data_IF_345878647639
#
_entry.id   IF_345878647639
#
_cell.length_a   1.000
_cell.length_b   1.000
_cell.length_c   1.000
_cell.angle_alpha   90.00
_cell.angle_beta   90.00
_cell.angle_gamma   90.00
#
_symmetry.space_group_name_H-M   'P 1'
#
loop_
_entity.id
_entity.type
_entity.pdbx_description
1 polymer ?
#
# COMPACT_ATOMS: atom_id res chain seq x y z
N UNK A 1 6.70 -32.56 -22.97
CA UNK A 1 7.51 -31.86 -24.27
C UNK A 1 7.31 -33.05 -25.39
N UNK A 2 7.78 -34.38 -25.45
CA UNK A 2 7.69 -35.04 -26.41
C UNK A 2 6.38 -35.35 -26.72
N UNK A 3 5.60 -36.00 -26.25
CA UNK A 3 3.96 -36.84 -26.25
C UNK A 3 2.81 -35.39 -26.54
N UNK A 4 3.72 -34.31 -25.83
CA UNK A 4 2.50 -32.69 -25.95
C UNK A 4 2.59 -32.43 -27.80
N UNK A 5 3.80 -32.51 -28.16
CA UNK A 5 4.10 -32.95 -29.84
C UNK A 5 3.28 -33.75 -30.77
N UNK A 6 3.90 -34.81 -29.99
CA UNK A 6 2.76 -36.34 -31.04
C UNK A 6 1.13 -35.54 -30.50
N UNK A 7 0.71 -35.24 -29.90
CA UNK A 7 -0.53 -35.03 -29.45
C UNK A 7 -1.07 -33.94 -30.54
N UNK A 8 -0.14 -32.93 -30.77
CA UNK A 8 -0.65 -31.63 -31.20
C UNK A 8 -0.52 -31.84 -32.89
N UNK A 9 0.33 -32.60 -33.36
CA UNK A 9 0.91 -33.07 -34.62
C UNK A 9 -0.19 -34.28 -35.21
N UNK A 10 -0.96 -35.19 -34.08
CA UNK A 10 -1.66 -36.57 -34.49
C UNK A 10 -2.45 -35.88 -35.75
N UNK A 11 -3.15 -34.90 -35.93
CA UNK A 11 -4.19 -34.73 -36.89
C UNK A 11 -3.22 -34.76 -38.38
N UNK A 12 -1.63 -34.05 -38.55
CA UNK A 12 -1.41 -34.25 -39.58
C UNK A 12 -1.09 -35.74 -39.87
N UNK A 13 0.04 -35.78 -39.14
CA UNK A 13 0.92 -37.35 -39.52
C UNK A 13 0.48 -38.89 -38.38
N UNK A 14 0.71 -39.96 -39.14
CA UNK A 14 0.42 -41.12 -38.56
C UNK A 14 1.39 -41.24 -36.83
N UNK A 15 0.39 -41.73 -36.04
CA UNK A 15 1.33 -41.87 -34.79
C UNK A 15 2.75 -42.51 -34.77
N UNK A 16 2.27 -43.48 -35.30
CA UNK A 16 3.69 -44.57 -35.49
C UNK A 16 4.65 -43.79 -35.91
N UNK A 17 4.59 -43.07 -36.97
CA UNK A 17 5.52 -42.02 -37.79
C UNK A 17 6.20 -41.06 -36.82
N UNK A 18 5.31 -40.35 -36.12
CA UNK A 18 5.82 -39.64 -34.69
C UNK A 18 6.44 -39.82 -33.50
N UNK A 19 5.74 -41.55 -33.13
CA UNK A 19 6.19 -41.76 -31.91
C UNK A 19 8.03 -41.86 -32.26
N UNK A 20 8.04 -43.08 -33.66
CA UNK A 20 9.47 -43.64 -34.29
C UNK A 20 10.53 -42.42 -34.62
N UNK A 21 10.06 -41.02 -34.92
CA UNK A 21 10.72 -39.98 -34.91
C UNK A 21 10.96 -39.19 -33.72
N UNK A 22 10.18 -39.26 -32.70
CA UNK A 22 10.13 -38.88 -31.21
C UNK A 22 10.89 -39.81 -30.35
N UNK A 23 11.37 -41.04 -31.04
CA UNK A 23 12.22 -42.36 -30.23
C UNK A 23 11.12 -42.42 -28.84
N UNK A 24 9.54 -42.88 -28.89
CA UNK A 24 8.82 -43.10 -27.93
C UNK A 24 7.98 -43.95 -28.20
N UNK A 25 7.68 -44.98 -27.05
CA UNK A 25 6.83 -46.13 -27.58
C UNK A 25 5.58 -45.69 -28.36
N UNK A 26 4.50 -46.33 -28.40
CA UNK A 26 3.03 -46.17 -28.80
C UNK A 26 2.63 -46.37 -27.71
N UNK A 27 2.71 -47.68 -26.63
CA UNK A 27 1.93 -47.88 -25.51
C UNK A 27 2.40 -46.73 -24.69
N UNK A 28 3.50 -46.51 -24.56
CA UNK A 28 3.75 -45.37 -23.69
C UNK A 28 2.73 -43.73 -24.38
N UNK A 29 2.57 -43.64 -24.95
CA UNK A 29 1.78 -42.18 -25.32
C UNK A 29 0.77 -42.39 -25.07
N UNK A 30 0.14 -43.64 -25.99
CA UNK A 30 -1.44 -43.74 -25.30
C UNK A 30 -1.69 -43.90 -23.85
N UNK A 31 -0.82 -45.03 -22.88
CA UNK A 31 -0.42 -44.88 -21.54
C UNK A 31 -0.67 -43.12 -20.98
N UNK A 32 -0.21 -42.17 -21.52
CA UNK A 32 0.34 -40.73 -21.44
C UNK A 32 -0.98 -40.11 -21.61
N UNK A 33 -1.37 -40.95 -22.62
CA UNK A 33 -2.64 -39.80 -23.29
C UNK A 33 -3.90 -40.10 -22.10
N UNK A 34 -3.67 -41.29 -21.33
CA UNK A 34 -5.08 -41.69 -20.89
C UNK A 34 -4.69 -41.38 -19.34
N UNK A 35 -3.38 -40.64 -19.11
CA UNK A 35 -3.44 -40.32 -17.55
C UNK A 35 -3.96 -39.15 -16.93
N UNK A 36 -4.84 -40.11 -15.99
CA UNK A 36 -5.70 -38.68 -14.83
C UNK A 36 -5.02 -37.43 -14.80
N UNK A 37 -4.97 -36.14 -14.61
CA UNK A 37 -4.52 -35.20 -14.09
C UNK A 37 -4.35 -35.71 -12.39
N UNK A 38 -2.60 -35.44 -12.01
CA UNK A 38 -2.36 -36.29 -11.11
C UNK A 38 -3.06 -35.16 -10.04
N UNK A 39 -3.72 -35.46 -8.72
CA UNK A 39 -3.85 -34.77 -7.77
C UNK A 39 -3.17 -33.47 -7.37
N UNK A 40 -1.98 -33.21 -7.22
CA UNK A 40 -0.54 -32.18 -7.39
C UNK A 40 -0.46 -31.27 -8.12
N UNK A 41 -1.64 -31.60 -10.05
CA UNK A 41 -1.23 -30.66 -11.04
C UNK A 41 -2.64 -29.89 -10.71
N UNK A 42 -4.01 -30.91 -9.69
CA UNK A 42 -5.31 -30.53 -9.72
C UNK A 42 -5.03 -29.36 -8.71
N UNK A 43 -4.26 -29.42 -7.66
CA UNK A 43 -4.25 -28.56 -6.23
C UNK A 43 -3.28 -27.60 -6.88
N UNK A 44 -2.59 -27.54 -8.04
CA UNK A 44 -1.41 -26.52 -8.62
C UNK A 44 -2.62 -25.79 -9.54
N UNK A 45 -3.07 -25.84 -10.15
CA UNK A 45 -4.67 -24.92 -10.81
C UNK A 45 -4.96 -24.50 -9.88
N UNK A 46 -5.72 -24.84 -9.08
CA UNK A 46 -7.09 -24.19 -7.78
C UNK A 46 -6.14 -23.49 -6.95
N UNK A 47 -4.80 -23.62 -7.05
CA UNK A 47 -3.84 -22.57 -6.21
C UNK A 47 -4.06 -21.31 -6.80
N UNK A 48 -3.57 -21.55 -8.84
CA UNK A 48 -3.28 -20.69 -9.24
C UNK A 48 -4.63 -19.37 -9.30
N UNK A 49 -5.50 -20.45 -9.87
CA UNK A 49 -6.74 -19.56 -9.79
C UNK A 49 -7.25 -18.41 -8.24
N UNK A 50 -7.06 -19.10 -6.90
CA UNK A 50 -6.86 -18.40 -5.92
C UNK A 50 -6.00 -17.15 -5.82
N UNK A 51 -4.51 -17.46 -6.31
CA UNK A 51 -3.28 -16.45 -6.56
C UNK A 51 -4.13 -15.25 -7.51
N UNK A 52 -5.11 -15.93 -8.55
CA UNK A 52 -4.95 -14.76 -8.89
C UNK A 52 -6.52 -14.22 -9.02
N UNK A 53 -7.34 -14.30 -8.39
CA UNK A 53 -8.25 -13.89 -7.67
C UNK A 53 -7.78 -12.65 -6.67
N UNK A 54 -6.84 -13.49 -5.82
CA UNK A 54 -6.43 -12.59 -4.46
C UNK A 54 -5.50 -11.15 -5.21
N UNK A 55 -4.89 -11.19 -6.43
CA UNK A 55 -4.16 -10.47 -6.75
C UNK A 55 -5.03 -9.49 -7.77
N UNK A 56 -5.89 -9.79 -8.28
CA UNK A 56 -7.02 -8.82 -8.87
C UNK A 56 -7.65 -8.11 -7.54
N UNK A 57 -8.60 -8.93 -6.60
CA UNK A 57 -8.37 -8.28 -5.51
C UNK A 57 -8.12 -7.11 -5.10
N UNK A 58 -6.38 -7.37 -4.95
CA UNK A 58 -6.02 -6.66 -4.19
C UNK A 58 -5.67 -5.12 -5.28
N UNK A 59 -6.10 -4.91 -6.62
CA UNK A 59 -6.15 -4.32 -7.58
C UNK A 59 -4.79 -3.96 -8.02
N UNK A 60 -3.76 -5.30 -8.27
CA UNK A 60 -2.48 -5.92 -8.46
C UNK A 60 -1.67 -4.86 -7.70
N UNK A 61 -2.15 -4.69 -6.64
CA UNK A 61 -1.16 -4.25 -5.53
C UNK A 61 -0.33 -4.79 -4.72
N UNK A 62 -0.42 -5.83 -4.86
CA UNK A 62 -0.19 -7.52 -3.80
C UNK A 62 0.92 -7.80 -3.94
N UNK A 63 2.19 -8.02 -3.61
CA UNK A 63 3.24 -9.37 -3.86
C UNK A 63 3.22 -10.43 -3.29
N UNK A 64 3.89 -11.68 -3.40
CA UNK A 64 3.93 -12.80 -3.09
C UNK A 64 3.78 -12.90 -1.31
N UNK A 65 3.66 -11.73 -0.97
CA UNK A 65 4.17 -12.12 0.87
C UNK A 65 2.54 -11.81 1.16
N UNK A 66 1.83 -10.74 0.72
CA UNK A 66 0.89 -10.39 1.17
C UNK A 66 -0.62 -11.43 0.62
N UNK A 67 -0.36 -11.99 -0.76
CA UNK A 67 -0.77 -13.43 -1.15
C UNK A 67 -0.45 -14.45 -0.57
N UNK A 68 0.49 -14.68 -0.40
CA UNK A 68 0.29 -15.99 1.19
C UNK A 68 -0.29 -15.58 2.32
N UNK A 69 -0.19 -14.71 2.72
CA UNK A 69 -1.01 -14.24 4.13
C UNK A 69 -2.32 -14.67 3.88
N UNK A 70 -3.02 -14.27 2.81
CA UNK A 70 -4.35 -14.13 2.10
C UNK A 70 -4.64 -15.20 2.37
N UNK A 71 -3.99 -16.33 1.46
CA UNK A 71 -4.24 -17.71 0.96
C UNK A 71 -4.10 -18.46 2.33
N UNK A 72 -3.35 -17.88 3.44
CA UNK A 72 -3.34 -18.58 4.84
C UNK A 72 -4.51 -18.48 5.56
N UNK A 73 -5.45 -17.43 5.46
CA UNK A 73 -6.53 -16.99 5.84
C UNK A 73 -7.73 -17.76 5.22
N UNK A 74 -7.65 -18.32 3.86
CA UNK A 74 -8.50 -19.55 3.13
C UNK A 74 -7.76 -20.61 3.42
N UNK A 75 -7.13 -21.18 4.47
CA UNK A 75 -6.63 -22.56 4.80
C UNK A 75 -6.16 -22.51 3.77
N UNK A 76 -5.36 -22.32 2.49
CA UNK A 76 -4.26 -22.64 2.26
C UNK A 76 -2.53 -22.89 2.95
N UNK A 77 -2.44 -24.04 2.91
CA UNK A 77 -0.99 -24.18 3.64
C UNK A 77 0.32 -24.46 2.05
N UNK A 78 0.67 -23.01 2.11
CA UNK A 78 1.69 -22.79 0.96
C UNK A 78 2.46 -21.88 1.56
N UNK A 79 3.93 -22.16 0.86
CA UNK A 79 5.03 -21.43 1.27
C UNK A 79 5.15 -20.20 0.30
N UNK A 80 5.77 -18.88 0.93
CA UNK A 80 5.49 -17.52 -0.05
C UNK A 80 6.73 -17.95 -1.36
N UNK A 81 7.14 -18.84 -1.20
CA UNK A 81 8.45 -19.13 -2.37
C UNK A 81 7.64 -19.84 -3.19
N UNK A 82 6.81 -20.83 -3.29
CA UNK A 82 5.64 -21.19 -4.20
C UNK A 82 5.04 -20.47 -5.08
N UNK A 83 4.03 -19.66 -3.72
CA UNK A 83 3.41 -18.74 -4.21
C UNK A 83 3.95 -17.48 -5.51
N UNK A 84 5.55 -17.14 -4.92
CA UNK A 84 6.63 -16.15 -5.55
C UNK A 84 6.38 -17.09 -7.29
N UNK A 85 6.72 -17.96 -7.21
CA UNK A 85 7.27 -19.26 -8.29
C UNK A 85 5.60 -19.33 -8.95
N UNK A 86 4.58 -19.46 -8.62
CA UNK A 86 3.67 -19.70 -9.26
C UNK A 86 2.76 -18.08 -9.91
N UNK A 87 3.31 -16.74 -9.33
CA UNK A 87 2.93 -15.13 -9.64
C UNK A 87 4.07 -15.31 -10.75
N UNK A 88 5.54 -15.69 -10.79
CA UNK A 88 5.87 -15.38 -11.96
C UNK A 88 5.27 -16.32 -13.62
N UNK A 89 5.12 -17.51 -13.14
CA UNK A 89 4.63 -18.37 -14.14
C UNK A 89 3.30 -17.60 -14.65
N UNK A 90 2.29 -17.12 -14.03
CA UNK A 90 1.15 -16.41 -14.44
C UNK A 90 1.71 -14.91 -15.07
N UNK A 91 3.17 -14.92 -14.86
CA UNK A 91 2.99 -12.99 -15.45
C UNK A 91 2.56 -12.22 -14.23
N UNK A 92 2.27 -12.32 -13.15
CA UNK A 92 1.49 -12.33 -12.35
C UNK A 92 3.18 -10.66 -11.63
N UNK A 93 2.37 -9.58 -11.21
CA UNK A 93 4.02 -8.68 -10.96
C UNK A 93 3.01 -7.25 -10.23
N UNK A 94 3.21 -6.93 -8.46
CA UNK A 94 2.56 -6.18 -8.47
C UNK A 94 3.34 -4.80 -9.17
N UNK A 95 2.37 -3.42 -8.83
CA UNK A 95 2.88 -2.77 -9.43
C UNK A 95 3.49 -1.58 -9.15
N UNK A 96 3.96 -2.25 -7.42
CA UNK A 96 4.70 -1.59 -6.73
C UNK A 96 6.14 -1.54 -7.11
N UNK A 97 6.56 -0.35 -7.57
CA UNK A 97 8.23 -0.48 -7.75
C UNK A 97 9.14 0.42 -7.08
N UNK A 98 9.88 0.32 -6.30
CA UNK A 98 10.71 1.40 -5.36
C UNK A 98 11.82 2.19 -6.03
N UNK A 99 11.44 3.42 -6.26
CA UNK A 99 12.14 4.62 -6.37
C UNK A 99 12.14 5.79 -5.37
N UNK A 100 13.39 5.99 -5.05
CA UNK A 100 13.67 7.54 -3.98
C UNK A 100 13.75 8.71 -4.80
N UNK A 101 13.32 9.51 -4.34
CA UNK A 101 13.99 11.56 -4.75
C UNK A 101 13.34 11.98 -3.11
N UNK A 102 14.19 12.87 -2.51
CA UNK A 102 13.98 13.89 -1.82
C UNK A 102 13.56 15.44 -1.93
N UNK A 103 12.47 16.16 -1.82
CA UNK A 103 11.79 16.98 -1.95
C UNK A 103 11.54 18.21 -1.43
N UNK A 104 11.81 17.79 -0.29
CA UNK A 104 11.56 19.33 1.01
C UNK A 104 12.74 20.19 1.48
N UNK A 105 12.04 21.53 1.28
CA UNK A 105 12.30 22.75 1.33
C UNK A 105 12.24 22.98 2.88
N UNK A 106 13.36 23.42 3.53
CA UNK A 106 13.47 23.57 5.40
C UNK A 106 14.14 24.99 5.51
N UNK A 107 14.11 26.30 4.26
CA UNK A 107 14.74 27.11 4.80
C UNK A 107 13.49 28.07 4.60
N UNK A 108 13.83 28.84 6.18
CA UNK A 108 12.33 29.45 6.88
C UNK A 108 13.04 30.16 8.12
N UNK A 109 12.18 31.42 8.24
CA UNK A 109 13.16 32.14 9.96
C UNK A 109 11.96 31.96 10.95
N UNK A 110 10.70 31.25 10.54
CA UNK A 110 10.08 30.61 11.83
C UNK A 110 10.85 29.88 13.13
N UNK A 111 9.90 29.61 14.01
CA UNK A 111 10.58 29.04 15.32
C UNK A 111 10.18 27.80 15.13
N UNK A 112 11.19 26.45 15.54
CA UNK A 112 10.91 25.39 15.00
C UNK A 112 10.88 24.50 16.43
N UNK A 113 10.12 24.40 16.61
CA UNK A 113 9.30 23.16 17.69
C UNK A 113 10.35 22.06 18.30
N UNK A 114 10.81 21.27 19.32
CA UNK A 114 11.51 20.44 19.53
C UNK A 114 11.05 18.74 18.93
N UNK A 115 12.22 18.26 18.60
CA UNK A 115 11.52 16.79 18.28
C UNK A 115 11.27 16.23 19.58
N UNK A 116 9.85 16.07 19.87
CA UNK A 116 9.59 14.76 20.68
C UNK A 116 9.58 13.31 20.16
N UNK A 117 9.57 13.39 19.08
CA UNK A 117 9.37 11.66 18.38
C UNK A 117 10.52 10.72 18.72
N UNK A 118 11.91 11.68 18.42
CA UNK A 118 13.32 10.72 18.35
C UNK A 118 13.40 9.55 17.92
N UNK A 119 12.39 9.51 16.70
CA UNK A 119 12.72 8.54 15.43
C UNK A 119 11.75 7.23 16.31
N UNK A 120 10.79 7.66 17.81
CA UNK A 120 10.34 6.49 18.35
C UNK A 120 9.15 6.75 17.38
N UNK A 121 8.43 5.59 16.67
CA UNK A 121 7.37 5.78 16.07
C UNK A 121 6.37 4.77 16.80
N UNK A 122 6.64 4.42 17.34
CA UNK A 122 5.47 3.10 18.83
C UNK A 122 4.55 4.03 19.41
N UNK A 123 3.25 3.47 19.35
CA UNK A 123 2.31 4.35 19.75
C UNK A 123 1.51 3.47 20.28
N UNK A 124 0.82 3.41 21.48
CA UNK A 124 0.46 2.23 22.62
C UNK A 124 -1.14 2.64 22.29
N UNK A 125 -1.48 3.03 22.04
CA UNK A 125 -3.23 3.81 21.79
C UNK A 125 -3.22 4.56 20.45
N UNK A 126 -4.47 4.86 20.31
CA UNK A 126 -5.07 5.80 18.87
C UNK A 126 -5.21 7.31 19.25
N UNK A 127 -4.77 8.09 18.66
CA UNK A 127 -4.48 9.63 18.99
C UNK A 127 -3.97 9.83 20.13
N UNK A 128 -2.46 9.12 20.16
CA UNK A 128 -1.44 9.51 20.85
C UNK A 128 -0.25 10.48 20.05
N UNK A 129 -0.45 9.87 18.97
CA UNK A 129 0.78 10.84 17.97
C UNK A 129 0.59 10.76 16.69
N UNK A 130 -0.21 11.74 15.92
CA UNK A 130 -0.05 11.97 14.58
C UNK A 130 1.12 12.17 14.02
N UNK A 131 1.57 11.52 13.13
CA UNK A 131 2.71 12.56 11.63
C UNK A 131 1.68 12.60 10.92
N UNK A 132 2.70 13.63 10.04
CA UNK A 132 2.11 14.59 9.07
C UNK A 132 3.01 14.80 8.12
N UNK A 133 2.85 14.99 7.08
CA UNK A 133 3.74 15.39 5.41
C UNK A 133 2.98 15.91 4.59
N UNK A 134 3.80 16.82 3.63
CA UNK A 134 3.06 17.33 2.12
C UNK A 134 3.41 16.52 1.12
N UNK A 135 2.95 16.46 0.45
CA UNK A 135 3.22 16.11 -1.19
C UNK A 135 2.94 16.75 -2.51
N UNK A 136 3.84 16.87 -3.38
CA UNK A 136 3.10 17.58 -4.70
C UNK A 136 2.37 16.10 -5.47
N UNK A 137 1.50 16.51 -6.50
CA UNK A 137 0.84 15.65 -7.07
C UNK A 137 0.25 16.41 -9.06
N UNK A 138 0.93 16.04 -9.27
CA UNK A 138 0.77 16.39 -11.16
C UNK A 138 -0.74 16.50 -11.23
N UNK A 139 -0.89 17.30 -11.75
CA UNK A 139 -2.79 17.27 -12.38
C UNK A 139 -2.91 18.60 -13.89
N UNK A 140 -3.09 17.86 -15.19
CA UNK A 140 -2.48 18.59 -16.41
C UNK A 140 -1.76 19.15 -16.44
N UNK A 141 -1.93 20.41 -16.20
CA UNK A 141 -0.54 21.08 -16.54
C UNK A 141 -0.07 22.26 -15.44
N UNK A 142 -0.94 21.83 -14.44
CA UNK A 142 -0.27 22.59 -12.67
C UNK A 142 -0.07 20.87 -11.82
N UNK A 143 -0.07 21.37 -10.25
CA UNK A 143 0.47 21.00 -9.76
C UNK A 143 -0.62 21.08 -8.00
N UNK A 144 -1.44 20.16 -7.38
CA UNK A 144 -1.39 19.96 -6.24
C UNK A 144 -1.28 19.30 -5.13
N UNK A 145 -1.17 20.29 -4.18
CA UNK A 145 -0.04 20.12 -2.55
C UNK A 145 -1.44 19.11 -1.51
N UNK A 146 -0.86 17.88 -1.34
CA UNK A 146 -1.88 16.91 -0.25
C UNK A 146 -1.13 16.80 1.22
N UNK A 147 -2.02 16.96 1.84
CA UNK A 147 -1.05 17.23 3.36
C UNK A 147 -2.35 16.30 3.69
N UNK A 148 -1.65 15.15 4.54
CA UNK A 148 -2.09 13.83 5.52
C UNK A 148 -2.13 13.86 6.62
N UNK A 149 -2.30 13.48 8.09
CA UNK A 149 -1.64 13.22 9.10
C UNK A 149 -2.49 11.81 8.77
N UNK A 150 -1.22 11.07 9.74
CA UNK A 150 -1.74 9.49 10.20
C UNK A 150 -1.47 9.34 11.41
N UNK A 151 -1.71 8.28 11.96
CA UNK A 151 -2.59 8.15 13.08
C UNK A 151 -0.55 6.99 13.26
N UNK A 152 -0.11 6.93 14.39
CA UNK A 152 1.15 6.24 14.34
C UNK A 152 0.52 4.63 14.76
N UNK A 153 -0.25 4.75 15.65
CA UNK A 153 -0.59 3.61 16.46
C UNK A 153 -1.40 2.62 15.20
N UNK A 154 -2.28 3.05 14.17
CA UNK A 154 -2.99 2.21 13.34
C UNK A 154 -2.56 2.37 11.73
N UNK A 155 -1.59 3.34 11.62
CA UNK A 155 -1.07 3.49 10.26
C UNK A 155 -2.51 4.09 9.84
N UNK A 156 -3.68 4.60 10.56
CA UNK A 156 -4.58 4.89 9.69
C UNK A 156 -4.33 6.68 9.47
N UNK A 157 -4.98 6.85 7.85
CA UNK A 157 -4.79 8.27 7.47
C UNK A 157 -6.20 8.88 8.36
N UNK A 158 -5.98 9.83 9.11
CA UNK A 158 -7.26 10.08 9.88
C UNK A 158 -7.49 11.51 9.27
N UNK A 159 -7.25 12.52 8.89
CA UNK A 159 -7.55 13.65 7.89
C UNK A 159 -6.54 14.25 6.65
N UNK A 160 -7.50 14.72 5.80
CA UNK A 160 -6.12 15.03 4.77
C UNK A 160 -6.98 16.14 3.99
N UNK A 161 -6.11 16.70 3.14
CA UNK A 161 -6.15 17.89 2.22
C UNK A 161 -5.47 17.58 1.37
N UNK A 162 -6.55 18.36 0.18
CA UNK A 162 -6.02 18.89 -1.50
C UNK A 162 -6.53 20.27 -1.44
N UNK A 163 -4.93 20.78 -1.91
CA UNK A 163 -4.90 22.44 -2.76
C UNK A 163 -4.29 22.40 -3.47
N UNK A 164 -4.58 23.26 -4.49
CA UNK A 164 -4.17 23.90 -5.44
C UNK A 164 -3.14 25.34 -4.91
N UNK A 165 -3.18 25.63 -4.46
CA UNK A 165 -1.84 26.64 -3.72
C UNK A 165 -1.39 25.95 -2.79
N UNK A 166 -0.16 26.06 -2.84
CA UNK A 166 0.96 25.70 -1.28
C UNK A 166 0.86 27.11 -0.58
N UNK A 167 -0.04 27.27 0.10
CA UNK A 167 -0.20 27.96 1.65
C UNK A 167 -0.60 27.11 2.86
N UNK A 168 -0.07 28.07 4.15
CA UNK A 168 -0.34 27.11 5.16
C UNK A 168 -1.91 26.52 5.93
N UNK A 169 -2.81 26.91 4.76
CA UNK A 169 -4.29 26.71 4.99
C UNK A 169 -4.38 25.48 5.19
N UNK A 170 -3.76 24.77 3.85
CA UNK A 170 -4.08 23.27 3.64
C UNK A 170 -3.57 22.06 4.69
N UNK A 171 -2.54 22.79 5.10
CA UNK A 171 -1.76 21.95 6.60
C UNK A 171 -3.27 21.77 7.84
N UNK A 172 -3.78 22.79 7.80
CA UNK A 172 -4.66 22.92 9.04
C UNK A 172 -6.41 22.78 8.82
N UNK A 173 -6.22 23.29 7.57
CA UNK A 173 -7.70 22.04 7.34
C UNK A 173 -7.40 20.95 6.85
N UNK A 174 -6.68 19.99 6.70
CA UNK A 174 -6.16 18.75 6.89
C UNK A 174 -6.16 18.38 8.64
N UNK A 175 -5.43 19.15 9.40
CA UNK A 175 -5.65 19.04 10.75
C UNK A 175 -7.18 18.97 11.61
N UNK A 176 -7.91 20.05 10.69
CA UNK A 176 -9.54 20.65 11.20
C UNK A 176 -9.78 19.31 11.06
N UNK A 177 -10.10 18.75 9.65
CA UNK A 177 -10.93 17.71 9.66
C UNK A 177 -10.53 16.29 10.45
N UNK A 178 -9.08 15.87 10.73
CA UNK A 178 -8.58 15.11 11.61
C UNK A 178 -9.38 15.08 12.91
N UNK A 179 -9.01 16.20 13.52
CA UNK A 179 -9.30 16.71 14.67
C UNK A 179 -11.19 16.32 15.00
N UNK A 180 -11.58 16.63 13.91
CA UNK A 180 -13.33 16.84 13.71
C UNK A 180 -13.46 15.36 14.17
N UNK A 181 -13.29 14.48 13.10
CA UNK A 181 -13.26 13.40 13.07
C UNK A 181 -13.34 13.03 14.48
N UNK A 182 -11.99 12.82 14.82
CA UNK A 182 -11.28 11.85 15.82
C UNK A 182 -11.50 12.13 17.08
N UNK A 183 -11.71 13.18 17.62
CA UNK A 183 -11.79 14.32 18.75
C UNK A 183 -10.79 13.51 19.55
N UNK A 184 -9.25 14.05 19.48
CA UNK A 184 -8.46 13.22 20.20
C UNK A 184 -8.26 13.98 21.59
N UNK A 185 -7.53 13.33 22.73
CA UNK A 185 -7.63 14.00 23.80
C UNK A 185 -6.47 14.71 23.99
N UNK A 186 -6.67 16.08 24.33
CA UNK A 186 -5.31 17.04 25.20
C UNK A 186 -4.15 16.07 24.98
N UNK A 187 -2.60 17.04 24.75
CA UNK A 187 -1.69 16.37 24.92
C UNK A 187 -1.64 15.06 23.64
N UNK A 188 -2.00 14.90 22.72
CA UNK A 188 -1.75 14.65 21.42
C UNK A 188 -0.68 15.42 20.36
N UNK A 189 0.19 14.68 19.88
CA UNK A 189 1.62 15.19 19.42
C UNK A 189 1.48 14.96 18.03
N UNK A 190 1.47 15.96 17.51
CA UNK A 190 1.50 16.87 16.03
C UNK A 190 3.07 16.78 15.72
N UNK A 191 3.39 15.61 15.19
CA UNK A 191 4.78 15.51 14.32
C UNK A 191 4.98 15.70 12.69
N UNK A 192 6.01 16.83 12.37
CA UNK A 192 5.85 16.72 10.96
C UNK A 192 7.54 17.47 10.86
N UNK A 193 7.85 17.36 9.61
CA UNK A 193 8.58 18.21 9.22
C UNK A 193 8.95 19.46 9.52
N UNK A 194 10.46 20.22 9.46
CA UNK A 194 10.33 21.66 9.10
C UNK A 194 9.61 22.72 8.03
N UNK A 195 8.33 21.78 7.05
CA UNK A 195 8.20 23.03 6.33
C UNK A 195 6.93 24.03 6.81
N UNK A 196 7.38 25.06 6.03
CA UNK A 196 6.38 26.43 6.33
C UNK A 196 5.28 26.41 7.34
N UNK A 197 4.24 25.61 6.47
CA UNK A 197 3.20 25.04 6.50
C UNK A 197 2.63 25.01 7.76
N UNK A 198 3.63 23.77 8.41
CA UNK A 198 3.55 23.85 9.97
C UNK A 198 4.75 24.88 11.15
N UNK A 199 4.98 25.09 10.51
CA UNK A 199 6.16 26.31 11.15
C UNK A 199 5.29 27.48 11.35
N UNK A 200 3.99 28.04 10.58
CA UNK A 200 3.74 29.53 10.72
C UNK A 200 2.50 29.35 11.74
N UNK A 201 2.84 30.97 11.96
CA UNK A 201 1.88 31.51 14.13
C UNK A 201 0.20 30.50 13.91
N UNK A 202 -0.39 30.87 12.78
CA UNK A 202 -1.92 29.90 12.33
C UNK A 202 -1.71 28.65 13.12
N UNK A 203 -1.46 28.09 12.33
CA UNK A 203 -1.06 26.34 12.60
C UNK A 203 -0.69 26.11 13.83
N UNK A 204 0.85 26.78 14.75
CA UNK A 204 1.03 26.91 16.14
C UNK A 204 -0.11 27.11 16.68
N UNK A 205 0.05 28.40 17.05
CA UNK A 205 -1.36 29.15 17.87
C UNK A 205 -2.50 27.53 17.93
N UNK A 206 -3.10 27.51 16.70
CA UNK A 206 -4.46 26.74 16.64
C UNK A 206 -4.08 25.18 17.25
N UNK A 207 -3.13 24.56 17.16
CA UNK A 207 -2.15 23.39 17.88
C UNK A 207 -1.96 23.39 19.77
N UNK A 208 -1.74 24.59 19.83
CA UNK A 208 -1.49 25.02 20.95
C UNK A 208 -2.92 25.24 21.66
N UNK A 209 -3.61 26.27 21.19
CA UNK A 209 -5.69 26.46 21.64
C UNK A 209 -6.06 25.19 21.99
N UNK A 210 -5.73 23.87 21.43
CA UNK A 210 -6.39 22.86 21.48
C UNK A 210 -5.91 21.94 22.23
N UNK A 211 -4.81 22.00 23.01
CA UNK A 211 -4.01 21.71 23.86
C UNK A 211 -3.20 20.37 23.54
N UNK A 212 -2.50 20.36 22.42
CA UNK A 212 -1.98 19.74 21.48
C UNK A 212 -0.71 19.86 21.47
N UNK A 213 0.21 18.93 21.29
CA UNK A 213 1.62 19.04 21.37
C UNK A 213 2.39 19.11 20.04
N UNK A 214 2.75 19.91 19.49
CA UNK A 214 3.79 20.20 18.02
C UNK A 214 5.42 19.79 18.46
N UNK A 215 5.80 18.81 17.20
CA UNK A 215 6.85 18.47 17.62
C UNK A 215 7.97 18.42 15.70
N UNK A 216 8.64 18.30 15.34
CA UNK A 216 9.09 18.77 14.19
C UNK A 216 10.44 18.02 14.17
N UNK A 217 10.76 17.34 12.92
CA UNK A 217 11.41 16.58 12.67
C UNK A 217 13.39 17.62 12.68
N UNK A 218 14.49 16.67 12.84
CA UNK A 218 15.85 17.61 12.59
C UNK A 218 15.94 18.48 11.81
N UNK A 219 16.77 19.12 11.01
CA UNK A 219 16.84 19.87 10.30
C UNK A 219 18.15 18.54 9.38
N UNK A 220 17.21 18.04 7.99
CA UNK A 220 17.75 17.73 7.06
C UNK A 220 18.12 16.24 7.27
N UNK A 221 17.03 15.84 8.57
CA UNK A 221 17.25 14.53 8.48
C UNK A 221 15.33 13.83 8.22
N UNK A 222 15.57 13.02 6.91
CA UNK A 222 14.61 12.16 6.75
C UNK A 222 13.81 10.99 7.45
N UNK A 223 14.63 10.66 8.42
CA UNK A 223 13.91 9.32 8.94
C UNK A 223 13.79 10.13 10.28
N UNK A 224 12.98 10.76 10.45
CA UNK A 224 12.46 11.47 11.99
C UNK A 224 10.64 11.76 10.92
N UNK A 225 10.95 11.85 9.80
CA UNK A 225 9.41 11.43 9.46
C UNK A 225 8.92 10.17 8.80
N UNK A 226 9.84 9.14 8.79
CA UNK A 226 9.75 8.06 7.76
C UNK A 226 8.27 7.14 7.87
N UNK A 227 7.23 7.59 8.38
CA UNK A 227 6.10 6.76 8.51
C UNK A 227 5.08 7.30 7.56
N UNK A 228 5.45 9.19 7.56
CA UNK A 228 4.29 9.62 6.11
C UNK A 228 5.33 9.84 5.01
N UNK A 229 6.64 10.08 4.70
CA UNK A 229 7.39 9.57 3.93
C UNK A 229 7.01 7.82 2.92
N UNK A 230 6.35 7.20 3.85
CA UNK A 230 6.36 5.79 3.71
C UNK A 230 4.80 5.21 3.06
N UNK A 231 3.96 6.66 3.58
CA UNK A 231 2.69 6.34 3.01
C UNK A 231 2.76 7.17 1.32
N UNK A 232 3.45 8.37 1.77
CA UNK A 232 3.77 9.04 0.02
C UNK A 232 3.99 8.25 -1.26
N UNK A 233 5.10 7.48 -0.15
CA UNK A 233 6.28 6.35 -1.09
C UNK A 233 5.24 5.13 -1.74
N UNK A 234 3.84 4.88 -0.82
CA UNK A 234 2.85 3.78 -1.17
C UNK A 234 1.77 4.76 -2.66
N UNK A 235 1.42 5.80 -1.85
CA UNK A 235 0.51 6.39 -3.09
C UNK A 235 0.85 6.80 -4.27
N UNK A 236 2.03 7.50 -4.12
CA UNK A 236 2.90 7.41 -5.67
C UNK A 236 3.32 6.20 -6.28
N UNK A 237 3.08 5.06 -5.80
CA UNK A 237 3.28 3.74 -6.65
C UNK A 237 2.39 3.19 -6.61
N UNK A 238 1.42 2.97 -5.70
CA UNK A 238 0.32 2.44 -5.99
C UNK A 238 -1.06 3.05 -6.64
N UNK A 239 -0.67 4.44 -6.89
CA UNK A 239 -1.87 5.11 -7.61
C UNK A 239 -1.16 6.32 -8.66
N UNK A 240 -0.54 7.15 -8.07
CA UNK A 240 -0.11 8.59 -8.57
C UNK A 240 0.61 8.51 -10.28
N UNK A 241 1.59 7.23 -9.87
CA UNK A 241 2.25 6.92 -11.04
C UNK A 241 1.49 6.09 -11.92
N UNK A 242 0.63 5.60 -12.18
CA UNK A 242 -0.67 4.84 -13.38
C UNK A 242 -1.75 5.92 -13.69
N UNK A 243 -1.87 6.91 -12.99
CA UNK A 243 -3.16 7.69 -13.03
C UNK A 243 -2.93 9.26 -13.58
N UNK A 244 -3.21 9.75 -14.77
CA UNK A 244 -2.77 11.28 -15.02
C UNK A 244 -4.33 11.46 -14.78
N UNK A 245 -4.79 12.79 -13.87
CA UNK A 245 -5.61 13.65 -13.73
C UNK A 245 -6.10 14.86 -14.50
N UNK A 246 -6.98 15.07 -15.04
CA UNK A 246 -6.78 16.09 -15.93
C UNK A 246 -7.57 17.64 -15.06
N UNK A 247 -8.16 17.44 -13.96
CA UNK A 247 -8.59 18.58 -13.48
C UNK A 247 -8.70 18.10 -11.72
N UNK A 248 -8.63 19.07 -10.69
CA UNK A 248 -8.91 18.79 -8.82
C UNK A 248 -10.32 17.65 -8.56
N UNK A 249 -11.27 17.80 -9.34
CA UNK A 249 -12.01 16.90 -9.28
C UNK A 249 -11.69 15.39 -9.49
N UNK A 250 -11.49 15.66 -10.75
CA UNK A 250 -10.85 13.79 -10.69
C UNK A 250 -9.64 13.48 -9.78
N UNK A 251 -8.73 14.25 -9.51
CA UNK A 251 -7.52 13.84 -8.37
C UNK A 251 -8.03 13.71 -6.95
N UNK A 252 -8.88 14.74 -6.37
CA UNK A 252 -9.72 14.50 -5.52
C UNK A 252 -10.39 12.91 -5.37
N UNK A 253 -11.74 12.65 -6.24
CA UNK A 253 -12.22 11.73 -6.12
C UNK A 253 -11.14 10.10 -6.44
N UNK A 254 -10.11 10.38 -6.56
CA UNK A 254 -8.89 8.97 -6.98
C UNK A 254 -8.76 9.12 -5.58
N UNK A 255 -8.20 10.40 -4.68
CA UNK A 255 -7.48 10.43 -3.56
C UNK A 255 -8.43 10.37 -2.51
N UNK A 256 -9.31 10.62 -2.68
CA UNK A 256 -10.73 10.02 -1.58
C UNK A 256 -10.61 8.33 -1.77
N UNK A 257 -10.75 7.64 -2.50
CA UNK A 257 -11.71 6.36 -3.29
C UNK A 257 -10.08 6.04 -2.49
N UNK A 258 -8.68 6.22 -2.73
CA UNK A 258 -7.70 5.66 -2.33
C UNK A 258 -7.45 5.70 -1.06
N UNK A 259 -7.72 6.43 -0.29
CA UNK A 259 -7.33 7.27 1.48
C UNK A 259 -8.43 6.84 2.09
N UNK A 260 -9.60 6.73 1.85
CA UNK A 260 -10.58 6.46 2.41
C UNK A 260 -10.89 5.47 2.48
N UNK A 261 -11.17 4.68 1.03
CA UNK A 261 -11.92 3.02 1.01
C UNK A 261 -10.30 2.12 1.27
N UNK A 262 -9.71 2.03 -0.24
CA UNK A 262 -8.61 1.49 -0.31
C UNK A 262 -7.32 1.23 0.95
N UNK A 263 -6.69 2.27 1.27
CA UNK A 263 -5.99 2.16 2.08
C UNK A 263 -6.43 1.89 3.62
N UNK A 264 -7.15 2.61 4.21
CA UNK A 264 -8.13 2.69 5.53
C UNK A 264 -8.42 1.38 5.68
N UNK A 265 -9.25 0.61 4.75
CA UNK A 265 -10.44 -0.33 4.78
C UNK A 265 -9.76 -1.47 4.12
N UNK A 266 -9.28 -1.29 3.11
CA UNK A 266 -8.95 -3.08 2.23
C UNK A 266 -7.42 -2.94 2.23
N UNK A 267 -6.54 -2.60 2.51
CA UNK A 267 -4.90 -2.10 2.09
C UNK A 267 -4.49 -2.83 3.80
N UNK A 268 -4.07 -4.39 3.48
CA UNK A 268 -3.16 -4.78 4.75
C UNK A 268 -1.76 -4.79 4.84
N UNK A 269 -1.45 -4.00 6.36
CA UNK A 269 -0.06 -3.56 6.10
C UNK A 269 0.62 -4.82 7.35
N UNK A 270 2.24 -4.90 7.73
CA UNK A 270 2.78 -5.76 7.41
C UNK A 270 2.77 -5.09 8.84
N UNK A 271 3.25 -4.18 9.27
CA UNK A 271 3.43 -3.49 10.78
C UNK A 271 1.99 -4.04 11.69
N UNK A 272 0.91 -4.13 11.04
CA UNK A 272 -0.09 -4.21 11.80
C UNK A 272 -0.53 -5.94 11.44
N UNK A 273 0.48 -7.05 11.47
CA UNK A 273 -0.10 -8.03 11.16
C UNK A 273 -0.73 -8.69 9.98
N UNK A 274 -0.58 -7.90 9.25
CA UNK A 274 -1.57 -8.12 7.81
C UNK A 274 -2.93 -7.59 8.02
N UNK A 275 -3.21 -6.57 9.06
CA UNK A 275 -4.52 -6.27 9.01
C UNK A 275 -4.62 -4.72 8.38
N UNK A 276 -5.76 -4.60 7.90
CA UNK A 276 -6.15 -3.04 7.69
C UNK A 276 -6.07 -1.90 9.03
N UNK A 277 -5.44 -0.53 8.65
CA UNK A 277 -5.70 0.62 9.59
C UNK A 277 -6.91 0.13 10.68
N UNK A 278 -8.22 0.42 9.60
CA UNK A 278 -9.60 0.01 10.45
C UNK A 278 -10.08 -1.31 10.97
N UNK A 279 -9.68 -2.24 10.66
CA UNK A 279 -9.78 -3.64 11.79
C UNK A 279 -8.45 -3.38 12.82
N UNK A 280 -7.38 -2.95 12.80
CA UNK A 280 -6.74 -2.61 13.92
C UNK A 280 -7.11 -2.01 15.06
N UNK A 281 -7.64 -1.45 14.43
CA UNK A 281 -8.60 -0.20 15.64
C UNK A 281 -9.58 -0.57 16.43
N UNK A 282 -10.12 -1.71 15.07
CA UNK A 282 -11.96 -2.03 15.82
C UNK A 282 -11.44 -3.19 17.11
N UNK A 283 -10.41 -4.15 16.71
CA UNK A 283 -9.49 -5.04 17.90
C UNK A 283 -9.42 -4.79 19.12
N UNK A 284 -9.28 -3.25 19.13
CA UNK A 284 -8.91 -2.52 20.44
C UNK A 284 -10.19 -2.42 21.19
N UNK A 285 -11.34 -2.10 20.73
CA UNK A 285 -12.56 -1.65 21.18
C UNK A 285 -13.55 -3.21 21.83
N UNK A 286 -13.02 -3.96 20.92
CA UNK A 286 -13.46 -5.21 21.49
C UNK A 286 -12.85 -5.77 22.63
N UNK A 287 -11.30 -5.84 23.23
CA UNK A 287 -10.97 -5.95 24.13
C UNK A 287 -11.23 -4.99 25.62
N UNK A 288 -11.48 -3.81 25.09
CA UNK A 288 -11.78 -2.94 26.04
C UNK A 288 -13.52 -2.84 26.46
N UNK A 289 -14.12 -3.74 25.75
CA UNK A 289 -15.52 -3.85 26.18
C UNK A 289 -15.80 -5.18 27.23
#
# INVERSE_FOLDING_TARGET
MRYDFIEAEKAMYPITMLCRVMQVSRSGFYAWQQRPISPRTEETRRLDVEINELYEASRRRSGSPKITRALGDRGWRVSKNRVARRMRLLGLRSIVRRRFKVTTNSRHRFAVAPNRLQRDFTAQRPNQVWVSDLTYLRVGRGWLYLVIFIDLYSRRVVGWALSSALDHSVALTALKRAVTRRRPPKGLIIHSDRGVQYACTGFTEWVTQHGFVQSMSRKGDCWDNAVAESFFHLLKTELTYHERWLDYRAAHRSLFEYIEVFYNRERTHSTLDYVTPDQFEQQLSTIAA
#
